data_IF_247090533885
#
_entry.id   IF_247090533885
#
_cell.length_a   1.000
_cell.length_b   1.000
_cell.length_c   1.000
_cell.angle_alpha   90.00
_cell.angle_beta   90.00
_cell.angle_gamma   90.00
#
_symmetry.space_group_name_H-M   'P 1'
#
loop_
_entity.id
_entity.type
_entity.pdbx_description
1 polymer ?
#
# COMPACT_ATOMS: atom_id res chain seq x y z
N UNK A 1 32.58 5.88 2.43
CA UNK A 1 31.13 5.18 3.01
C UNK A 1 29.67 6.21 3.33
N UNK A 2 29.11 6.63 1.90
CA UNK A 2 28.04 7.78 2.69
C UNK A 2 26.95 7.60 3.32
N UNK A 3 26.27 7.65 3.99
CA UNK A 3 25.23 8.00 4.79
C UNK A 3 24.02 7.93 3.91
N UNK A 4 23.34 7.42 3.32
CA UNK A 4 21.96 7.86 2.69
C UNK A 4 21.04 8.43 3.78
N UNK A 5 20.87 9.25 3.73
CA UNK A 5 19.89 10.37 4.57
C UNK A 5 18.72 9.37 4.30
N UNK A 6 17.93 9.53 5.32
CA UNK A 6 16.53 8.99 5.55
C UNK A 6 15.59 9.54 4.25
N UNK A 7 15.74 10.65 3.81
CA UNK A 7 15.46 11.45 2.76
C UNK A 7 15.54 10.60 1.57
N UNK A 8 16.22 9.86 0.93
CA UNK A 8 15.81 8.97 -0.15
C UNK A 8 15.67 7.71 -0.45
N UNK A 9 14.62 7.33 0.50
CA UNK A 9 14.21 6.10 1.05
C UNK A 9 12.69 6.30 -0.13
N UNK A 10 12.32 4.78 -0.66
CA UNK A 10 11.31 4.60 -0.98
C UNK A 10 10.38 5.17 -0.85
N UNK A 11 9.24 5.91 -0.66
CA UNK A 11 8.16 6.42 0.26
C UNK A 11 6.47 5.72 -0.59
N UNK A 12 5.93 5.29 0.00
CA UNK A 12 4.24 4.51 -0.08
C UNK A 12 3.51 6.28 0.20
N UNK A 13 2.14 5.87 -0.39
CA UNK A 13 0.78 6.54 0.76
C UNK A 13 0.96 5.07 1.66
N UNK A 14 0.55 6.73 2.25
CA UNK A 14 -0.58 6.42 4.28
C UNK A 14 -1.82 5.94 3.81
N UNK A 15 -2.42 5.90 3.00
CA UNK A 15 -3.29 5.00 2.16
C UNK A 15 -3.24 3.74 2.68
N UNK A 16 -2.28 2.94 2.54
CA UNK A 16 -2.26 1.33 2.79
C UNK A 16 -2.28 0.97 4.32
N UNK A 17 -1.19 1.42 4.61
CA UNK A 17 -1.22 1.02 6.48
C UNK A 17 -2.65 1.46 6.99
N UNK A 18 -3.59 2.49 6.60
CA UNK A 18 -4.52 2.99 7.39
C UNK A 18 -5.62 2.18 6.78
N UNK A 19 -5.65 1.60 5.69
CA UNK A 19 -6.68 0.44 5.35
C UNK A 19 -6.67 -0.96 6.06
N UNK A 20 -5.09 -0.62 6.29
CA UNK A 20 -4.87 -2.24 6.51
C UNK A 20 -4.70 -2.31 8.27
N UNK A 21 -4.66 -1.16 8.94
CA UNK A 21 -4.78 -0.75 10.28
C UNK A 21 -6.23 -0.76 10.61
N UNK A 22 -7.53 -0.09 10.01
CA UNK A 22 -8.56 -0.42 9.61
C UNK A 22 -9.23 -2.00 9.47
N UNK A 23 -8.79 -2.79 8.79
CA UNK A 23 -8.65 -4.25 8.48
C UNK A 23 -8.70 -4.79 9.72
N UNK A 24 -7.66 -4.39 10.64
CA UNK A 24 -7.31 -5.04 12.01
C UNK A 24 -8.13 -4.79 13.43
N UNK A 25 -8.37 -3.64 13.11
CA UNK A 25 -9.45 -2.97 13.73
C UNK A 25 -10.66 -3.43 13.53
N UNK A 26 -11.64 -3.78 12.98
CA UNK A 26 -12.83 -4.75 12.78
C UNK A 26 -12.58 -5.94 13.27
N UNK A 27 -11.27 -6.61 13.33
CA UNK A 27 -11.39 -7.90 14.16
C UNK A 27 -11.05 -7.85 15.28
N UNK A 28 -11.12 -6.38 16.25
CA UNK A 28 -11.25 -6.10 17.34
C UNK A 28 -9.51 -6.19 18.37
N UNK A 29 -8.52 -5.84 17.10
CA UNK A 29 -7.01 -5.78 17.34
C UNK A 29 -6.82 -3.86 17.47
N UNK A 30 -5.87 -3.85 18.58
CA UNK A 30 -5.77 -2.48 18.26
C UNK A 30 -4.47 -1.86 17.43
N UNK A 31 -4.95 -1.06 16.30
CA UNK A 31 -4.13 -0.82 15.65
C UNK A 31 -3.05 0.35 16.06
N UNK A 32 -3.65 0.85 17.08
CA UNK A 32 -2.52 1.88 17.62
C UNK A 32 -1.07 1.21 18.68
N UNK A 33 -1.75 0.30 19.49
CA UNK A 33 -1.04 -0.54 20.09
C UNK A 33 0.03 -0.93 18.87
N UNK A 34 0.01 -1.48 17.99
CA UNK A 34 0.37 -2.02 16.85
C UNK A 34 1.95 -0.92 16.25
N UNK A 35 1.08 0.48 16.12
CA UNK A 35 2.21 1.33 15.89
C UNK A 35 3.03 1.84 16.84
N UNK A 36 2.69 1.62 18.41
CA UNK A 36 3.26 2.26 19.46
C UNK A 36 4.41 0.68 19.48
N UNK A 37 4.09 -0.17 19.65
CA UNK A 37 5.47 -1.37 19.78
C UNK A 37 6.41 -1.74 18.67
N UNK A 38 5.56 -1.08 17.94
CA UNK A 38 7.18 -1.38 16.43
C UNK A 38 7.45 0.59 16.35
N UNK A 39 7.25 1.40 17.34
CA UNK A 39 8.21 2.80 17.28
C UNK A 39 7.78 3.85 16.37
N UNK A 40 6.51 3.12 15.41
CA UNK A 40 5.34 4.08 14.76
C UNK A 40 4.58 5.19 15.16
N UNK A 41 4.51 5.26 16.73
CA UNK A 41 3.08 5.84 17.04
C UNK A 41 3.05 7.58 16.53
N UNK A 42 4.31 7.93 16.27
CA UNK A 42 4.12 9.53 15.43
C UNK A 42 4.29 9.45 14.55
N UNK A 43 3.10 8.44 13.76
CA UNK A 43 2.71 8.53 11.93
C UNK A 43 1.49 9.20 11.66
N UNK A 44 1.53 9.76 11.26
CA UNK A 44 0.29 10.88 11.07
C UNK A 44 -0.67 10.28 10.22
N UNK A 45 -0.98 9.25 10.17
CA UNK A 45 -1.97 8.34 8.49
C UNK A 45 -2.94 8.98 8.20
N UNK A 46 -3.68 10.34 9.45
CA UNK A 46 -4.67 10.43 8.62
C UNK A 46 -4.75 11.31 7.43
N UNK A 47 -3.61 12.08 7.59
CA UNK A 47 -3.47 13.48 6.63
C UNK A 47 -3.26 12.82 5.20
N UNK A 48 -4.20 13.67 4.33
CA UNK A 48 -4.37 13.01 3.10
C UNK A 48 -3.55 12.72 2.15
N UNK A 49 -2.43 13.37 2.21
CA UNK A 49 -1.45 13.61 1.35
C UNK A 49 0.45 12.59 2.36
N UNK A 50 -0.40 11.99 3.95
CA UNK A 50 1.04 11.37 4.60
C UNK A 50 1.66 9.97 3.22
N UNK A 51 3.07 10.15 3.82
CA UNK A 51 3.52 9.16 3.30
C UNK A 51 4.17 8.51 4.41
N UNK A 52 4.26 7.24 3.98
CA UNK A 52 5.25 6.35 4.99
C UNK A 52 6.57 5.72 4.10
N UNK A 53 7.64 5.43 4.76
CA UNK A 53 8.68 4.98 4.13
C UNK A 53 8.57 3.18 4.03
N UNK A 54 8.73 2.71 2.39
CA UNK A 54 8.56 1.48 1.99
C UNK A 54 8.93 0.61 3.33
N UNK A 55 9.83 0.75 4.49
CA UNK A 55 10.48 0.28 5.40
C UNK A 55 9.11 0.10 6.57
N UNK A 56 8.87 1.55 6.82
CA UNK A 56 8.02 1.70 8.01
C UNK A 56 6.52 0.63 7.48
N UNK A 57 6.24 0.82 6.29
CA UNK A 57 5.09 0.36 5.94
C UNK A 57 5.10 -1.63 6.25
N UNK A 58 6.23 -2.16 5.70
CA UNK A 58 6.79 -3.40 5.97
C UNK A 58 6.83 -4.06 7.45
N UNK A 59 7.36 -2.94 8.09
CA UNK A 59 7.20 -3.17 9.68
C UNK A 59 5.63 -3.15 10.10
N UNK A 60 4.88 -2.52 9.80
CA UNK A 60 3.23 -1.87 9.84
C UNK A 60 2.59 -3.87 9.52
N UNK A 61 3.37 -4.31 7.95
CA UNK A 61 2.46 -5.22 7.26
C UNK A 61 2.63 -6.44 7.87
N UNK A 62 4.23 -6.52 8.39
CA UNK A 62 4.77 -8.08 9.09
C UNK A 62 4.11 -8.14 10.48
N UNK A 63 3.75 -7.29 11.23
CA UNK A 63 3.05 -6.89 12.91
C UNK A 63 1.72 -7.28 12.68
N UNK A 64 1.06 -7.01 11.38
CA UNK A 64 -0.19 -7.05 11.15
C UNK A 64 -0.38 -8.16 10.92
N UNK A 65 0.15 -9.26 10.14
CA UNK A 65 0.40 -10.34 9.36
C UNK A 65 0.25 -11.44 10.80
N UNK A 66 1.28 -11.22 11.42
CA UNK A 66 1.86 -12.30 12.88
C UNK A 66 0.67 -11.75 14.15
N UNK A 67 0.19 -10.77 13.91
CA UNK A 67 -1.24 -10.75 15.01
C UNK A 67 -2.28 -10.99 14.67
N UNK A 68 -2.32 -11.00 13.45
CA UNK A 68 -3.83 -11.09 13.06
C UNK A 68 -3.89 -12.85 12.77
N UNK A 69 -2.55 -13.41 12.16
CA UNK A 69 -2.66 -14.79 12.44
C UNK A 69 -3.51 -15.52 10.95
N UNK A 70 -3.63 -14.53 9.74
CA UNK A 70 -4.32 -14.50 8.90
C UNK A 70 -3.04 -14.46 7.65
N UNK A 71 -3.59 -15.41 7.02
CA UNK A 71 -2.44 -15.91 5.54
C UNK A 71 -3.00 -15.12 4.72
N UNK A 72 -4.56 -14.85 4.14
CA UNK A 72 -5.85 -13.86 3.23
C UNK A 72 -5.20 -12.16 3.81
N UNK A 73 -4.99 -11.79 4.46
CA UNK A 73 -5.18 -10.49 5.03
C UNK A 73 -4.84 -9.38 3.61
N UNK A 74 -3.66 -10.25 3.09
CA UNK A 74 -2.84 -9.28 1.85
C UNK A 74 -3.86 -9.17 0.81
N UNK A 75 -4.70 -9.99 0.63
CA UNK A 75 -5.65 -10.49 -0.62
C UNK A 75 -7.47 -9.55 0.05
N UNK A 76 -7.22 -9.50 1.73
CA UNK A 76 -8.50 -8.72 1.74
C UNK A 76 -8.06 -7.31 1.18
N UNK A 77 -7.02 -6.48 1.81
CA UNK A 77 -6.30 -5.10 1.92
C UNK A 77 -6.25 -5.25 0.24
N UNK A 78 -6.29 -6.05 -0.56
CA UNK A 78 -6.31 -5.35 -1.69
C UNK A 78 -7.61 -5.33 -2.39
N UNK A 79 -8.84 -5.92 -1.95
CA UNK A 79 -9.69 -5.99 -2.26
C UNK A 79 -10.44 -4.57 -2.08
N UNK A 80 -10.29 -4.61 -0.79
CA UNK A 80 -10.85 -3.15 0.03
C UNK A 80 -10.08 -1.61 -0.61
N UNK A 81 -8.96 -1.80 -0.87
CA UNK A 81 -8.01 -0.66 -1.56
C UNK A 81 -9.40 -0.22 -2.96
N UNK A 82 -9.54 1.25 -2.62
CA UNK A 82 -10.20 1.15 -4.00
C UNK A 82 -8.96 2.02 -4.68
N UNK A 83 -9.51 2.17 -6.33
CA UNK A 83 -8.80 3.04 -7.25
C UNK A 83 -7.97 4.44 -6.43
N UNK A 84 -8.38 5.24 -5.61
CA UNK A 84 -8.18 6.54 -5.33
C UNK A 84 -7.54 6.26 -4.15
N UNK A 85 -6.55 4.67 -3.70
CA UNK A 85 -5.80 4.52 -2.85
C UNK A 85 -4.39 4.99 -3.49
N UNK A 86 -4.51 5.07 -4.50
CA UNK A 86 -3.01 5.02 -5.66
C UNK A 86 -2.69 6.46 -5.80
N UNK A 87 -3.43 7.40 -5.36
CA UNK A 87 -3.46 8.81 -5.59
C UNK A 87 -3.64 9.35 -7.11
N UNK A 88 -3.04 10.20 -7.54
CA UNK A 88 -2.97 10.65 -9.10
C UNK A 88 -2.85 9.52 -9.98
N UNK A 89 -2.43 9.06 -9.96
CA UNK A 89 -2.79 7.23 -10.71
C UNK A 89 -3.79 6.42 -10.76
N UNK A 90 -4.69 6.20 -9.45
CA UNK A 90 -5.87 5.75 -9.26
C UNK A 90 -6.91 6.37 -9.87
N UNK A 91 -6.92 8.13 -9.81
CA UNK A 91 -7.80 8.80 -10.38
C UNK A 91 -7.64 8.57 -12.40
N UNK A 92 -6.29 8.71 -12.67
CA UNK A 92 -5.83 8.08 -14.27
C UNK A 92 -6.53 7.04 -14.86
N UNK A 93 -6.58 6.09 -13.74
CA UNK A 93 -7.29 4.65 -14.06
C UNK A 93 -8.54 4.72 -13.56
N UNK A 94 -9.10 5.23 -13.52
CA UNK A 94 -10.69 5.55 -13.02
C UNK A 94 -11.54 6.39 -14.29
N UNK A 95 -10.49 7.16 -14.79
CA UNK A 95 -11.00 8.21 -15.59
C UNK A 95 -10.77 6.98 -17.29
N UNK A 96 -9.99 6.53 -17.11
CA UNK A 96 -9.77 5.76 -18.44
C UNK A 96 -10.71 4.86 -19.19
N UNK A 97 -11.09 4.64 -20.55
CA UNK A 97 -12.06 4.15 -21.55
C UNK A 97 -12.14 3.06 -21.67
N UNK A 98 -11.22 2.14 -21.00
CA UNK A 98 -11.43 0.41 -20.47
C UNK A 98 -10.42 0.30 -19.67
N UNK A 99 -11.03 -0.98 -19.09
CA UNK A 99 -9.84 -1.75 -17.59
C UNK A 99 -8.28 -2.38 -18.67
N UNK A 100 -8.26 -2.25 -19.82
CA UNK A 100 -7.39 -2.69 -20.55
C UNK A 100 -6.28 -1.13 -20.11
N UNK A 101 -6.45 0.04 -20.61
CA UNK A 101 -6.03 0.96 -20.36
C UNK A 101 -6.14 1.45 -18.97
N UNK A 102 -6.49 1.24 -18.26
CA UNK A 102 -6.07 1.64 -16.59
C UNK A 102 -5.37 0.29 -16.28
N UNK A 103 -5.32 -0.93 -16.90
CA UNK A 103 -3.85 -2.22 -16.39
C UNK A 103 -2.48 -1.27 -16.78
N UNK A 104 -2.61 -0.70 -18.37
CA UNK A 104 -1.76 -0.18 -19.11
C UNK A 104 -0.83 1.09 -18.11
N UNK A 105 -1.66 1.96 -17.77
CA UNK A 105 -1.31 3.07 -16.80
C UNK A 105 -0.89 2.34 -15.75
N UNK A 106 -1.92 1.22 -15.07
CA UNK A 106 -0.86 0.88 -13.67
C UNK A 106 0.10 0.17 -13.49
N UNK A 107 0.53 -1.00 -14.57
CA UNK A 107 1.77 -1.57 -14.74
C UNK A 107 2.90 -0.48 -15.59
N UNK A 108 2.80 0.66 -15.77
CA UNK A 108 3.49 1.73 -16.43
C UNK A 108 4.17 2.59 -14.93
N UNK A 109 3.39 2.46 -14.04
CA UNK A 109 3.39 3.95 -12.82
C UNK A 109 3.36 3.11 -11.47
N UNK A 110 3.32 2.14 -11.23
CA UNK A 110 2.89 1.18 -10.23
C UNK A 110 4.27 1.47 -9.60
N UNK A 111 5.31 0.83 -9.85
CA UNK A 111 6.77 0.82 -9.91
C UNK A 111 7.11 2.55 -9.44
N UNK A 112 6.62 3.18 -9.67
CA UNK A 112 7.27 4.84 -8.81
C UNK A 112 6.52 4.81 -7.74
N UNK A 113 5.15 4.45 -7.39
CA UNK A 113 4.53 4.60 -6.22
C UNK A 113 4.68 3.88 -5.11
N UNK A 114 4.95 2.26 -5.23
CA UNK A 114 5.24 1.04 -4.51
C UNK A 114 7.07 0.37 -4.70
N UNK A 115 8.03 1.09 -5.60
CA UNK A 115 9.02 0.77 -5.40
C UNK A 115 8.88 -0.40 -6.41
N UNK A 116 10.29 -1.15 -6.62
CA UNK A 116 10.92 -2.30 -7.41
C UNK A 116 9.62 -3.04 -7.25
N UNK A 117 8.61 -3.32 -8.13
CA UNK A 117 7.68 -4.65 -7.96
C UNK A 117 7.55 -4.03 -9.59
N UNK A 118 7.59 -5.65 -9.70
CA UNK A 118 7.46 -6.09 -11.46
C UNK A 118 6.16 -7.04 -11.34
N UNK A 119 5.13 -6.31 -12.39
CA UNK A 119 3.77 -6.26 -12.95
C UNK A 119 4.26 -6.64 -14.74
N UNK A 120 3.72 -7.62 -14.86
CA UNK A 120 2.97 -7.87 -16.38
C UNK A 120 1.77 -8.37 -16.79
N UNK A 121 1.69 -8.11 -17.74
CA UNK A 121 -0.35 -8.59 -18.14
C UNK A 121 0.38 -9.48 -19.16
N UNK A 122 -0.48 -10.31 -18.93
CA UNK A 122 -0.57 -11.50 -19.96
C UNK A 122 -2.05 -11.46 -20.34
N UNK A 123 -1.83 -11.67 -22.10
CA UNK A 123 -3.46 -11.69 -22.20
C UNK A 123 -3.72 -13.14 -22.98
N UNK A 124 -4.33 -13.73 -22.99
CA UNK A 124 -4.84 -14.95 -23.52
C UNK A 124 -5.98 -14.75 -24.43
N UNK A 125 -5.34 -14.91 -25.69
CA UNK A 125 -6.15 -14.54 -26.81
C UNK A 125 -7.12 -15.74 -26.55
N UNK A 126 -8.91 -15.74 -26.86
CA UNK A 126 -9.46 -16.20 -26.78
C UNK A 126 -9.29 -17.14 -28.25
N UNK A 127 -9.20 -18.24 -28.79
CA UNK A 127 -9.38 -19.06 -30.07
C UNK A 127 -10.57 -18.65 -30.18
#
# INVERSE_FOLDING_TARGET
>A
MSRRTDSDAPTITAAYPRLLLGLLEERGLDGRALLREIGLSTLRLEEPEARVTSQQYQAIAATALALSGDPGLGAQLALRTPPTAHGSLGYAMMASATLGDALCLALRYMPLLQGNVEISLLREDEQ
#
